data_IF_220749743106
#
_entry.id   IF_220749743106
#
_cell.length_a   1.000
_cell.length_b   1.000
_cell.length_c   1.000
_cell.angle_alpha   90.00
_cell.angle_beta   90.00
_cell.angle_gamma   90.00
#
_symmetry.space_group_name_H-M   'P 1'
#
loop_
_entity.id
_entity.type
_entity.pdbx_description
1 polymer ?
#
# COMPACT_ATOMS: atom_id res chain seq x y z
N UNK A 1 12.85 -27.10 -34.87
CA UNK A 1 11.60 -26.76 -34.37
C UNK A 1 11.60 -26.02 -33.37
N UNK A 2 11.91 -24.59 -33.50
CA UNK A 2 11.84 -23.45 -31.61
C UNK A 2 10.75 -23.20 -31.49
N UNK A 3 10.30 -23.70 -30.07
CA UNK A 3 9.21 -23.58 -28.86
C UNK A 3 9.92 -22.98 -27.77
N UNK A 4 9.90 -21.53 -27.87
CA UNK A 4 10.01 -20.28 -26.62
C UNK A 4 9.75 -20.75 -25.44
N UNK A 5 9.89 -21.11 -24.08
CA UNK A 5 9.32 -20.26 -22.57
C UNK A 5 10.17 -19.65 -22.11
N UNK A 6 10.89 -18.73 -22.25
CA UNK A 6 11.67 -17.75 -21.71
C UNK A 6 11.18 -16.43 -21.55
N UNK A 7 10.11 -16.46 -20.64
CA UNK A 7 9.38 -15.16 -20.37
C UNK A 7 8.37 -14.97 -18.80
N UNK A 8 8.37 -15.74 -18.39
CA UNK A 8 7.84 -16.28 -17.04
C UNK A 8 8.12 -14.96 -15.93
N UNK A 9 9.69 -14.89 -15.76
CA UNK A 9 9.97 -14.18 -14.71
C UNK A 9 10.17 -12.55 -14.74
N UNK A 10 10.58 -12.25 -15.54
CA UNK A 10 10.79 -11.00 -15.71
C UNK A 10 9.16 -9.76 -15.50
N UNK A 11 8.18 -10.30 -15.38
CA UNK A 11 6.87 -9.86 -15.23
C UNK A 11 6.50 -9.36 -13.84
N UNK A 12 7.50 -9.99 -12.61
CA UNK A 12 7.08 -9.89 -11.31
C UNK A 12 8.18 -8.75 -10.62
N UNK A 13 8.53 -7.78 -11.60
CA UNK A 13 9.68 -6.22 -10.78
C UNK A 13 9.15 -5.34 -11.85
N UNK A 14 7.55 -5.57 -12.16
CA UNK A 14 7.19 -4.34 -12.63
C UNK A 14 6.75 -3.66 -11.25
N UNK A 15 6.14 -2.29 -11.29
CA UNK A 15 5.84 -1.44 -10.23
C UNK A 15 4.32 -1.61 -9.92
N UNK A 16 3.74 -2.19 -10.79
CA UNK A 16 2.19 -2.82 -10.95
C UNK A 16 2.42 -3.95 -9.90
N UNK A 17 3.50 -5.05 -10.25
CA UNK A 17 3.17 -6.30 -9.18
C UNK A 17 3.83 -5.95 -8.10
N UNK A 18 4.53 -4.90 -7.61
CA UNK A 18 4.66 -4.84 -5.99
C UNK A 18 3.48 -4.21 -5.57
N UNK A 19 2.63 -3.84 -6.03
CA UNK A 19 1.03 -3.17 -5.60
C UNK A 19 0.09 -4.46 -5.49
N UNK A 20 0.29 -5.44 -6.05
CA UNK A 20 -0.21 -6.95 -6.04
C UNK A 20 -0.04 -7.30 -4.54
N UNK A 21 1.31 -6.98 -4.07
CA UNK A 21 1.31 -7.73 -2.91
C UNK A 21 1.08 -6.64 -1.30
N UNK A 22 0.40 -6.18 -2.06
CA UNK A 22 0.12 -4.84 -1.16
C UNK A 22 -0.54 -5.07 0.00
N UNK A 23 -0.19 -4.33 1.36
CA UNK A 23 -0.80 -5.22 2.98
C UNK A 23 -2.73 -5.12 2.63
N UNK A 24 -3.24 -3.49 1.68
CA UNK A 24 -4.07 -3.23 1.66
C UNK A 24 -4.04 -2.88 -0.20
N UNK A 25 -5.84 -3.08 -0.27
CA UNK A 25 -5.91 -3.16 -1.64
C UNK A 25 -7.81 -3.01 -2.05
N UNK A 26 -7.89 -2.54 -2.70
CA UNK A 26 -9.40 -2.42 -3.17
C UNK A 26 -9.42 -3.07 -4.89
N UNK A 27 -10.61 -3.75 -5.58
CA UNK A 27 -10.96 -3.75 -6.53
C UNK A 27 -11.81 -2.30 -7.07
N UNK A 28 -11.73 -2.56 -8.58
CA UNK A 28 -12.85 -1.71 -9.00
C UNK A 28 -14.34 -1.38 -8.43
N UNK A 29 -14.50 -0.28 -7.98
CA UNK A 29 -15.76 0.14 -7.51
C UNK A 29 -15.76 0.18 -5.67
N UNK A 30 -15.14 -0.44 -5.48
CA UNK A 30 -14.77 -1.00 -4.05
C UNK A 30 -14.02 0.18 -3.09
N UNK A 31 -14.82 0.25 -1.81
CA UNK A 31 -14.19 1.44 -1.42
C UNK A 31 -13.75 0.48 0.37
N UNK A 32 -12.78 0.58 1.11
CA UNK A 32 -12.46 -0.14 2.45
C UNK A 32 -11.90 1.04 3.43
N UNK A 33 -12.33 0.96 4.41
CA UNK A 33 -11.62 1.62 6.22
C UNK A 33 -10.90 0.44 6.88
N UNK A 34 -9.96 0.79 7.28
CA UNK A 34 -8.94 0.43 8.12
C UNK A 34 -8.89 0.62 9.20
N UNK A 35 -8.64 0.50 10.41
CA UNK A 35 -7.98 0.64 11.62
C UNK A 35 -6.75 -0.04 11.71
N UNK A 36 -5.94 1.17 11.33
CA UNK A 36 -4.10 0.46 11.72
C UNK A 36 -3.77 0.71 13.16
N UNK A 37 -2.50 -0.14 13.52
CA UNK A 37 -2.20 -0.29 14.35
C UNK A 37 -1.83 0.79 15.30
N UNK A 38 -2.13 1.98 15.17
CA UNK A 38 -1.52 3.05 15.89
C UNK A 38 -3.10 3.93 15.68
N UNK A 39 -3.92 3.20 16.02
CA UNK A 39 -5.46 3.88 15.71
C UNK A 39 -5.59 4.91 14.94
N UNK A 40 -4.84 5.25 13.81
CA UNK A 40 -5.59 5.42 12.93
C UNK A 40 -6.19 5.09 11.61
N UNK A 41 -7.02 5.69 11.30
CA UNK A 41 -7.75 4.98 10.40
C UNK A 41 -7.55 5.21 8.87
N UNK A 42 -7.33 4.28 7.86
CA UNK A 42 -7.41 5.07 6.32
C UNK A 42 -8.41 4.31 5.59
N UNK A 43 -8.50 4.90 4.63
CA UNK A 43 -9.44 4.64 3.46
C UNK A 43 -9.28 4.86 1.95
N UNK A 44 -8.81 3.63 1.90
CA UNK A 44 -8.84 3.26 0.45
C UNK A 44 -9.68 3.52 -0.52
N UNK A 45 -9.76 4.26 -1.58
CA UNK A 45 -10.75 4.56 -2.64
C UNK A 45 -11.07 3.39 -3.51
N UNK A 46 -11.69 3.25 -4.80
CA UNK A 46 -11.72 2.18 -5.21
C UNK A 46 -10.05 1.85 -6.14
N UNK A 47 -9.85 0.65 -6.54
CA UNK A 47 -8.68 0.22 -7.77
C UNK A 47 -7.19 0.99 -6.43
N UNK A 48 -7.57 0.99 -5.35
CA UNK A 48 -6.03 1.45 -4.64
C UNK A 48 -5.25 0.57 -4.15
N UNK A 49 -4.22 0.51 -3.85
CA UNK A 49 -3.29 -0.16 -3.31
C UNK A 49 -2.17 0.48 -2.07
N UNK A 50 -1.88 -0.20 -0.68
CA UNK A 50 -1.11 0.65 -0.06
C UNK A 50 -0.55 -0.34 1.37
N UNK A 51 0.53 -0.27 1.34
CA UNK A 51 1.64 -0.82 2.29
C UNK A 51 1.47 0.38 3.48
N UNK A 52 1.64 -0.26 5.28
CA UNK A 52 1.74 -0.20 5.97
C UNK A 52 2.71 -0.21 6.83
N UNK A 53 4.27 0.00 6.61
CA UNK A 53 5.17 -0.38 7.20
C UNK A 53 5.20 0.17 8.30
N UNK A 54 4.67 0.70 9.51
CA UNK A 54 4.95 0.74 11.11
C UNK A 54 6.14 0.47 11.54
N UNK A 55 6.96 1.20 12.13
CA UNK A 55 8.74 0.71 12.79
C UNK A 55 8.41 1.64 14.02
N UNK A 56 9.31 1.63 15.13
CA UNK A 56 9.70 2.24 16.00
C UNK A 56 9.74 3.95 15.77
N UNK A 57 10.74 3.75 14.68
CA UNK A 57 11.15 5.61 14.13
C UNK A 57 10.11 6.14 13.85
N UNK A 58 9.42 5.54 12.57
CA UNK A 58 8.30 6.36 12.20
C UNK A 58 6.79 5.72 12.19
N UNK A 59 5.77 6.33 11.57
CA UNK A 59 4.38 5.85 10.64
C UNK A 59 4.32 5.86 9.40
N UNK A 60 5.07 5.07 8.68
CA UNK A 60 4.83 5.31 7.19
C UNK A 60 3.88 4.53 6.35
N UNK A 61 2.97 5.08 5.50
CA UNK A 61 2.09 4.41 4.58
C UNK A 61 2.70 4.56 3.40
N UNK A 62 2.85 3.37 2.48
CA UNK A 62 3.18 3.94 1.34
C UNK A 62 2.12 3.71 -0.14
N UNK A 63 1.52 4.37 -0.43
CA UNK A 63 0.40 4.80 -1.35
C UNK A 63 1.27 4.20 -2.99
N UNK A 64 1.07 2.89 -3.62
CA UNK A 64 1.34 2.73 -4.52
C UNK A 64 0.47 2.82 -5.98
N UNK A 65 -0.34 2.88 -5.86
CA UNK A 65 -1.57 3.72 -6.83
C UNK A 65 -2.81 3.51 -6.03
N UNK A 66 -3.36 4.49 -6.78
CA UNK A 66 -5.17 5.28 -6.21
C UNK A 66 -4.93 6.08 -5.31
N UNK A 67 -6.15 6.35 -4.63
CA UNK A 67 -6.31 7.22 -3.38
C UNK A 67 -6.85 6.62 -2.31
N UNK A 68 -6.18 7.45 -1.43
CA UNK A 68 -6.49 6.90 0.01
C UNK A 68 -6.65 8.55 0.95
N UNK A 69 -7.82 8.23 1.88
CA UNK A 69 -8.00 9.61 2.83
C UNK A 69 -6.98 8.92 4.39
N UNK A 70 -6.57 9.68 5.25
CA UNK A 70 -5.81 9.25 6.35
C UNK A 70 -6.53 9.74 7.44
N UNK A 71 -7.13 9.51 8.55
CA UNK A 71 -7.09 10.38 10.07
C UNK A 71 -6.37 9.80 11.24
N UNK A 72 -5.34 10.69 11.21
CA UNK A 72 -4.18 10.13 12.06
C UNK A 72 -4.32 10.51 13.60
N UNK A 73 -3.70 9.02 14.29
CA UNK A 73 -4.30 9.45 15.95
C UNK A 73 -3.33 10.11 16.47
N UNK A 74 -3.07 10.29 17.63
CA UNK A 74 -2.12 10.85 18.54
C UNK A 74 -1.25 10.04 19.25
N UNK A 75 0.09 9.81 18.55
CA UNK A 75 1.01 9.11 18.83
C UNK A 75 1.74 9.69 19.88
N UNK A 76 2.07 8.61 21.07
CA UNK A 76 2.46 8.77 22.20
C UNK A 76 3.62 8.94 22.03
N UNK A 77 4.78 8.44 21.22
CA UNK A 77 6.04 8.00 21.33
C UNK A 77 6.52 9.45 19.96
N UNK A 78 5.67 10.29 19.64
CA UNK A 78 5.69 11.24 18.68
C UNK A 78 6.21 10.79 17.45
N UNK A 79 6.17 9.58 16.85
CA UNK A 79 6.90 9.49 15.87
C UNK A 79 6.17 9.83 14.70
N UNK A 80 7.00 10.39 13.40
CA UNK A 80 6.20 11.10 12.25
C UNK A 80 5.62 10.14 11.79
N UNK A 81 4.39 10.58 10.86
CA UNK A 81 3.62 10.00 10.16
C UNK A 81 3.73 10.62 8.58
N UNK A 82 4.01 9.90 7.93
CA UNK A 82 4.28 9.98 6.42
C UNK A 82 3.79 9.18 5.62
N UNK A 83 3.83 9.86 4.38
CA UNK A 83 2.54 9.24 3.24
C UNK A 83 3.43 9.13 2.36
N UNK A 84 4.13 8.45 1.69
CA UNK A 84 5.04 8.34 0.87
C UNK A 84 4.54 7.60 -0.59
N UNK A 85 4.24 7.97 -1.79
CA UNK A 85 4.11 8.11 -2.92
C UNK A 85 5.24 8.14 -4.50
N UNK A 86 5.77 7.33 -5.45
CA UNK A 86 6.17 7.66 -6.30
C UNK A 86 6.51 8.98 -6.86
#
# INVERSE_FOLDING_TARGET
MLLGVGGGWQLWQSETGEGLRADYRTDKGAVSHQLLEDDSQLTLNTQSAADVPFDVHQRAVHLWYGEIAITTAKDAQQRPFRVMTR
#
